data_IF_546033014302
#
_entry.id   IF_546033014302
#
_cell.length_a   1.000
_cell.length_b   1.000
_cell.length_c   1.000
_cell.angle_alpha   90.00
_cell.angle_beta   90.00
_cell.angle_gamma   90.00
#
_symmetry.space_group_name_H-M   'P 1'
#
loop_
_entity.id
_entity.type
_entity.pdbx_description
1 polymer ?
#
# COMPACT_ATOMS: atom_id res chain seq x y z
N UNK A 1 5.16 8.30 10.90
CA UNK A 1 3.29 7.97 10.01
C UNK A 1 2.36 8.54 10.49
N UNK A 2 2.80 7.09 11.55
CA UNK A 2 1.21 7.11 12.61
C UNK A 2 1.01 8.16 13.52
N UNK A 3 2.20 8.62 14.37
CA UNK A 3 2.01 9.84 15.08
C UNK A 3 1.48 11.04 14.38
N UNK A 4 1.52 11.24 13.33
CA UNK A 4 1.50 12.54 12.72
C UNK A 4 -0.15 12.55 11.86
N UNK A 5 -0.34 10.70 11.84
CA UNK A 5 -2.51 11.03 11.43
C UNK A 5 -3.34 10.93 12.55
N UNK A 6 -2.58 10.32 13.87
CA UNK A 6 -3.83 10.14 14.56
C UNK A 6 -3.57 11.12 15.85
N UNK A 7 -4.95 11.21 16.26
CA UNK A 7 -5.50 12.06 17.21
C UNK A 7 -5.06 11.39 18.55
N UNK A 8 -5.70 12.38 19.63
CA UNK A 8 -5.05 12.00 21.02
C UNK A 8 -5.82 10.57 21.31
N UNK A 9 -6.86 9.83 20.61
CA UNK A 9 -7.51 8.91 20.99
C UNK A 9 -7.32 7.63 20.14
N UNK A 10 -5.96 8.00 19.42
CA UNK A 10 -5.57 6.91 18.31
C UNK A 10 -6.26 7.12 17.17
N UNK A 11 -7.19 7.46 16.57
CA UNK A 11 -7.57 7.60 15.19
C UNK A 11 -7.33 8.38 14.32
N UNK A 12 -7.55 7.27 13.05
CA UNK A 12 -6.94 8.03 11.76
C UNK A 12 -7.63 9.68 11.17
N UNK A 13 -6.90 10.96 11.29
CA UNK A 13 -7.53 11.60 10.83
C UNK A 13 -7.66 12.19 9.40
N UNK A 14 -8.40 11.95 8.83
CA UNK A 14 -7.91 12.55 6.88
C UNK A 14 -7.41 13.50 6.76
N UNK A 15 -7.74 15.08 7.31
CA UNK A 15 -6.90 16.16 7.32
C UNK A 15 -5.31 15.92 7.97
N UNK A 16 -5.02 15.27 8.49
CA UNK A 16 -3.49 15.19 8.78
C UNK A 16 -2.74 14.23 7.73
N UNK A 17 -3.97 13.21 7.09
CA UNK A 17 -2.74 12.49 6.47
C UNK A 17 -2.28 13.96 4.91
N UNK A 18 -3.54 14.37 4.58
CA UNK A 18 -3.61 15.63 3.57
C UNK A 18 -2.29 16.31 3.81
N UNK A 19 -2.00 17.03 5.01
CA UNK A 19 -0.40 17.54 5.51
C UNK A 19 0.50 16.87 5.12
N UNK A 20 0.39 15.65 5.12
CA UNK A 20 1.34 14.57 4.99
C UNK A 20 1.55 13.80 3.83
N UNK A 21 0.91 13.60 2.84
CA UNK A 21 0.98 12.84 2.34
C UNK A 21 1.35 13.33 0.36
N UNK A 22 1.48 14.71 0.18
CA UNK A 22 1.57 15.12 -0.89
C UNK A 22 3.30 15.08 -1.03
N UNK A 23 4.40 15.44 0.70
CA UNK A 23 5.55 15.31 0.46
C UNK A 23 5.98 14.18 0.79
N UNK A 24 5.36 13.35 1.17
CA UNK A 24 5.91 11.57 1.64
C UNK A 24 6.21 11.15 0.43
N UNK A 25 7.33 10.55 0.58
CA UNK A 25 8.06 10.07 -1.03
C UNK A 25 8.20 8.30 -0.20
N UNK A 26 9.08 8.26 0.85
CA UNK A 26 9.67 7.12 1.32
C UNK A 26 8.70 6.74 2.80
N UNK A 27 8.29 5.43 2.50
CA UNK A 27 7.05 5.13 3.80
C UNK A 27 8.14 3.34 4.27
N UNK A 28 8.91 3.52 5.22
CA UNK A 28 10.44 2.91 5.23
C UNK A 28 9.58 2.52 6.71
N UNK A 29 9.79 1.17 6.51
CA UNK A 29 9.29 0.00 8.18
C UNK A 29 7.61 -0.31 8.06
N UNK A 30 7.64 -0.02 7.43
CA UNK A 30 5.83 0.45 7.42
C UNK A 30 5.43 -1.05 7.38
N UNK A 31 4.09 -1.50 8.59
CA UNK A 31 3.08 -2.46 8.87
C UNK A 31 2.35 -2.30 7.52
N UNK A 32 1.48 -3.85 7.21
CA UNK A 32 0.40 -3.97 6.05
C UNK A 32 -0.56 -2.63 5.94
N UNK A 33 -0.81 -2.61 7.87
CA UNK A 33 -2.17 -1.96 7.84
C UNK A 33 -1.47 -0.35 7.48
N UNK A 34 -0.63 0.21 7.63
CA UNK A 34 0.44 1.23 7.59
C UNK A 34 0.18 1.72 6.20
N UNK A 35 0.49 1.02 5.24
CA UNK A 35 0.47 0.78 3.65
C UNK A 35 -0.96 1.42 3.05
N UNK A 36 -2.45 0.17 3.70
CA UNK A 36 -3.32 0.36 3.66
C UNK A 36 -4.05 1.92 3.95
N UNK A 37 -3.62 2.00 5.22
CA UNK A 37 -4.06 3.95 6.00
C UNK A 37 -3.57 4.59 4.37
N UNK A 38 -2.27 4.63 4.10
CA UNK A 38 -1.71 5.60 3.35
C UNK A 38 -2.32 5.43 1.98
N UNK A 39 -2.55 4.34 1.28
CA UNK A 39 -3.35 4.07 0.24
C UNK A 39 -4.67 4.55 0.34
N UNK A 40 -5.66 4.02 1.43
CA UNK A 40 -7.12 4.78 1.62
C UNK A 40 -6.71 6.25 2.19
N UNK A 41 -5.88 7.24 2.29
CA UNK A 41 -5.75 8.60 2.80
C UNK A 41 -5.80 9.19 1.28
N UNK A 42 -4.57 8.62 0.11
CA UNK A 42 -4.30 9.36 -0.66
C UNK A 42 -5.64 9.21 -1.66
N UNK A 43 -6.28 8.32 -1.81
CA UNK A 43 -7.87 8.02 -2.57
C UNK A 43 -9.09 8.77 -2.32
N UNK A 44 -8.50 8.85 -0.73
CA UNK A 44 -10.46 9.77 0.08
C UNK A 44 -9.86 11.57 0.07
N UNK A 45 -8.29 11.49 -0.58
CA UNK A 45 -7.95 13.14 -0.49
C UNK A 45 -8.77 13.83 -1.48
N UNK A 46 -8.94 15.67 -1.21
CA UNK A 46 -9.50 16.53 -2.08
C UNK A 46 -8.48 17.70 -2.00
N UNK A 47 -7.26 17.23 -2.15
CA UNK A 47 -6.57 18.11 -2.24
C UNK A 47 -6.30 18.35 -3.67
N UNK A 48 -6.57 18.35 -4.64
CA UNK A 48 -6.55 17.91 -5.98
C UNK A 48 -7.69 18.20 -6.79
N UNK A 49 -8.16 18.75 -7.40
CA UNK A 49 -9.31 19.19 -8.30
C UNK A 49 -10.08 17.90 -8.33
N UNK A 50 -9.32 17.20 -9.17
CA UNK A 50 -9.68 15.52 -9.16
C UNK A 50 -9.31 14.21 -8.68
N UNK A 51 -10.23 13.82 -8.15
CA UNK A 51 -9.64 12.45 -7.17
C UNK A 51 -7.92 11.64 -7.73
N UNK A 52 -7.16 11.41 -6.72
CA UNK A 52 -6.16 10.83 -6.94
C UNK A 52 -6.16 8.96 -7.49
N UNK A 53 -5.52 9.24 -8.64
CA UNK A 53 -5.67 7.22 -9.04
C UNK A 53 -4.36 6.57 -8.56
N UNK A 54 -4.49 5.28 -7.39
CA UNK A 54 -3.28 4.53 -7.28
C UNK A 54 -3.12 3.41 -7.49
N UNK A 55 -1.67 3.59 -7.56
CA UNK A 55 -1.59 1.67 -8.19
C UNK A 55 -0.31 1.81 -7.33
N UNK A 56 -0.68 -0.02 -6.60
CA UNK A 56 0.16 -0.69 -5.90
C UNK A 56 0.63 -1.51 -6.41
N UNK A 57 1.90 -2.02 -5.67
CA UNK A 57 2.83 -3.06 -6.37
C UNK A 57 3.56 -3.63 -4.95
N UNK A 58 3.16 -5.02 -5.10
CA UNK A 58 3.29 -5.94 -4.05
C UNK A 58 3.56 -7.62 -3.94
N UNK A 59 3.73 -7.98 -3.10
CA UNK A 59 4.14 -9.91 -3.31
C UNK A 59 2.71 -10.47 -2.53
N UNK A 60 1.76 -9.43 -2.77
CA UNK A 60 0.72 -10.11 -2.31
C UNK A 60 0.02 -10.42 -1.20
N UNK A 61 1.18 -11.01 -0.06
CA UNK A 61 0.75 -11.53 1.05
C UNK A 61 0.67 -10.38 2.42
N UNK A 62 1.65 -9.44 2.47
CA UNK A 62 2.08 -8.44 3.19
C UNK A 62 0.97 -6.98 2.65
N UNK A 63 0.68 -7.09 1.54
CA UNK A 63 0.18 -5.90 0.62
C UNK A 63 -1.63 -6.44 0.16
N UNK A 64 -1.61 -7.49 0.48
CA UNK A 64 -3.73 -7.91 0.15
C UNK A 64 -4.37 -6.30 0.17
N UNK A 65 -4.60 -6.21 1.58
CA UNK A 65 -5.30 -5.30 1.82
C UNK A 65 -5.11 -3.78 0.89
N UNK A 66 -3.94 -3.54 0.86
CA UNK A 66 -3.68 -1.90 0.08
C UNK A 66 -3.79 -2.30 -1.40
N UNK A 67 -3.56 -3.54 -2.08
CA UNK A 67 -3.61 -3.99 -3.58
C UNK A 67 -5.39 -3.86 -3.70
N UNK A 68 -6.22 -4.54 -2.88
CA UNK A 68 -7.65 -4.46 -3.18
C UNK A 68 -8.05 -3.06 -3.17
N UNK A 69 -7.32 -2.08 -2.05
CA UNK A 69 -8.11 -0.67 -2.30
C UNK A 69 -7.68 -0.34 -3.03
N UNK A 70 -6.38 -0.12 -3.75
CA UNK A 70 -5.90 0.69 -4.84
C UNK A 70 -6.65 0.11 -6.27
N UNK A 71 -6.64 1.73 -6.88
CA UNK A 71 -7.50 1.67 -8.28
C UNK A 71 -6.89 0.35 -9.16
N UNK A 72 -5.54 0.23 -9.37
CA UNK A 72 -5.23 -0.51 -10.15
C UNK A 72 -3.68 -1.59 -9.28
N UNK A 73 -3.86 -2.72 -8.98
CA UNK A 73 -3.13 -3.59 -8.26
C UNK A 73 -2.06 -4.74 -8.88
N UNK A 74 -0.80 -4.25 -8.67
CA UNK A 74 0.29 -5.34 -9.55
C UNK A 74 1.01 -7.04 -8.43
N UNK A 75 0.68 -7.85 -8.58
CA UNK A 75 1.06 -8.73 -7.67
C UNK A 75 2.09 -9.56 -8.36
N UNK A 76 3.47 -9.38 -7.79
CA UNK A 76 4.35 -10.45 -7.94
C UNK A 76 4.20 -11.23 -7.45
N UNK A 77 4.62 -12.78 -8.45
CA UNK A 77 4.65 -13.85 -7.92
C UNK A 77 6.37 -13.95 -7.46
N UNK A 78 6.40 -14.90 -6.91
CA UNK A 78 8.14 -15.18 -6.61
C UNK A 78 8.24 -16.21 -7.59
N UNK A 79 9.38 -16.59 -8.31
CA UNK A 79 9.30 -17.67 -9.15
C UNK A 79 9.84 -19.27 -8.99
N UNK A 80 9.47 -19.14 -7.16
CA UNK A 80 9.64 -20.33 -6.59
C UNK A 80 8.94 -21.75 -7.41
N UNK A 81 7.77 -21.22 -7.96
CA UNK A 81 7.22 -22.49 -8.17
C UNK A 81 7.75 -23.15 -9.76
N UNK A 82 8.44 -22.52 -10.15
CA UNK A 82 8.95 -22.79 -11.56
C UNK A 82 10.52 -23.81 -11.18
N UNK A 83 11.14 -23.31 -10.29
CA UNK A 83 12.50 -24.20 -10.39
C UNK A 83 11.94 -25.90 -9.38
N UNK A 84 11.29 -25.60 -9.19
CA UNK A 84 10.35 -27.53 -8.71
C UNK A 84 10.16 -28.01 -9.39
N UNK A 85 9.35 -27.45 -10.56
CA UNK A 85 8.79 -27.92 -11.50
C UNK A 85 9.98 -28.58 -13.03
N UNK A 86 11.05 -27.87 -13.07
CA UNK A 86 12.14 -28.36 -14.06
C UNK A 86 12.99 -28.99 -13.61
N UNK A 87 13.09 -29.47 -12.16
CA UNK A 87 14.16 -30.03 -11.49
C UNK A 87 13.56 -31.99 -11.36
N UNK A 88 12.12 -31.65 -11.55
CA UNK A 88 11.55 -33.22 -11.83
C UNK A 88 11.05 -33.69 -13.23
N UNK A 89 10.87 -32.55 -14.26
CA UNK A 89 11.40 -32.86 -16.09
C UNK A 89 12.90 -33.36 -16.84
N UNK A 90 13.74 -33.53 -15.63
CA UNK A 90 14.86 -33.78 -15.96
C UNK A 90 15.69 -35.31 -15.52
N UNK A 91 14.28 -36.49 -14.79
CA UNK A 91 14.70 -37.73 -14.45
C UNK A 91 13.36 -38.24 -15.44
#
# INVERSE_FOLDING_TARGET
FNRKIRDSSGEVQQHLIDQVWPKLRVLARSSPTDKYILVKGIIDSELSACREVVAVTGDGSNDGPALKKADVGFAMSTPLIRYQLNQLADI
#
